data_IF_539439704954
#
_entry.id   IF_539439704954
#
_cell.length_a   1.000
_cell.length_b   1.000
_cell.length_c   1.000
_cell.angle_alpha   90.00
_cell.angle_beta   90.00
_cell.angle_gamma   90.00
#
_symmetry.space_group_name_H-M   'P 1'
#
loop_
_entity.id
_entity.type
_entity.pdbx_description
1 polymer ?
#
# COMPACT_ATOMS: atom_id res chain seq x y z
N UNK A 1 30.46 -10.57 -22.26
CA UNK A 1 30.67 -10.24 -20.44
C UNK A 1 30.84 -11.65 -20.04
N UNK A 2 31.86 -11.19 -18.85
CA UNK A 2 32.58 -12.39 -18.49
C UNK A 2 31.76 -13.02 -17.31
N UNK A 3 31.51 -14.54 -17.31
CA UNK A 3 31.31 -15.63 -16.25
C UNK A 3 31.55 -15.08 -14.88
N UNK A 4 30.70 -14.55 -14.00
CA UNK A 4 31.22 -14.59 -12.71
C UNK A 4 32.04 -15.80 -12.17
N UNK A 5 33.10 -15.94 -11.51
CA UNK A 5 34.00 -16.96 -10.78
C UNK A 5 33.05 -17.26 -9.64
N UNK A 6 32.97 -18.52 -9.27
CA UNK A 6 32.61 -19.57 -8.76
C UNK A 6 33.36 -18.69 -7.09
N UNK A 7 32.57 -18.90 -5.59
CA UNK A 7 32.77 -18.80 -4.31
C UNK A 7 32.86 -17.52 -3.89
N UNK A 8 31.83 -16.60 -4.18
CA UNK A 8 31.25 -15.13 -3.40
C UNK A 8 29.36 -15.79 -3.28
N UNK A 9 29.08 -16.56 -2.32
CA UNK A 9 27.44 -16.15 -2.07
C UNK A 9 27.15 -14.81 -1.77
N UNK A 10 26.66 -14.78 -2.66
CA UNK A 10 25.17 -13.27 -2.73
C UNK A 10 24.80 -13.62 -1.62
N UNK A 11 24.93 -12.54 -0.77
CA UNK A 11 23.84 -12.81 0.59
C UNK A 11 22.53 -12.49 -0.33
N UNK A 12 21.23 -13.44 -0.24
CA UNK A 12 20.39 -13.03 -0.94
C UNK A 12 19.19 -13.32 0.81
N UNK A 13 18.23 -11.74 0.39
CA UNK A 13 17.28 -11.52 1.18
C UNK A 13 16.04 -12.12 1.24
N UNK A 14 15.13 -13.09 1.37
CA UNK A 14 14.15 -13.46 0.73
C UNK A 14 13.15 -11.79 1.29
N UNK A 15 12.40 -11.39 0.21
CA UNK A 15 11.50 -10.29 0.39
C UNK A 15 10.07 -10.94 0.43
N UNK A 16 9.84 -11.37 -0.54
CA UNK A 16 8.07 -12.42 -0.76
C UNK A 16 8.27 -13.28 -1.24
N UNK A 17 6.95 -14.29 -1.12
CA UNK A 17 6.81 -15.56 -1.71
C UNK A 17 5.45 -15.55 -2.07
N UNK A 18 4.87 -16.44 -3.09
CA UNK A 18 3.90 -16.75 -4.03
C UNK A 18 3.82 -18.07 -3.93
N UNK A 19 2.71 -18.86 -3.91
CA UNK A 19 2.07 -19.73 -4.65
C UNK A 19 1.38 -19.61 -5.98
N UNK A 20 2.57 -19.70 -6.82
CA UNK A 20 1.71 -19.77 -8.55
C UNK A 20 1.39 -20.92 -9.31
N UNK A 21 0.14 -20.72 -9.79
CA UNK A 21 -0.57 -22.03 -10.93
C UNK A 21 0.28 -21.97 -11.89
N UNK A 22 1.04 -23.11 -12.20
CA UNK A 22 1.27 -23.19 -13.64
C UNK A 22 0.32 -23.33 -15.15
N UNK A 23 -0.67 -23.40 -14.79
CA UNK A 23 -1.76 -23.47 -15.90
C UNK A 23 -2.06 -22.26 -15.85
N UNK A 24 -2.12 -21.16 -15.63
CA UNK A 24 -2.08 -19.88 -16.29
C UNK A 24 -1.19 -18.53 -16.22
N UNK A 25 -0.94 -17.81 -17.53
CA UNK A 25 -0.58 -17.03 -17.70
C UNK A 25 -0.90 -15.53 -17.46
N UNK A 26 -0.63 -15.17 -16.31
CA UNK A 26 -0.64 -13.45 -15.22
C UNK A 26 0.17 -13.26 -14.92
N UNK A 27 0.06 -12.18 -14.52
CA UNK A 27 1.05 -11.11 -13.49
C UNK A 27 0.56 -11.49 -12.05
N UNK A 28 2.03 -11.76 -11.91
CA UNK A 28 2.03 -11.65 -9.85
C UNK A 28 2.64 -10.24 -9.28
N UNK A 29 2.68 -10.23 -8.28
CA UNK A 29 2.96 -9.16 -7.98
C UNK A 29 3.44 -9.30 -6.36
N UNK A 30 5.03 -8.88 -6.10
CA UNK A 30 5.50 -9.18 -5.01
C UNK A 30 5.99 -8.15 -3.98
N UNK A 31 5.88 -8.03 -2.56
CA UNK A 31 6.26 -7.42 -1.93
C UNK A 31 7.78 -6.97 -1.64
N UNK A 32 8.07 -6.15 -2.36
CA UNK A 32 9.45 -5.21 -2.40
C UNK A 32 9.91 -3.87 -2.02
N UNK A 33 8.95 -3.16 -1.22
CA UNK A 33 8.88 -2.13 -0.31
C UNK A 33 10.18 -2.45 0.86
N UNK A 34 10.49 -3.62 1.20
CA UNK A 34 11.64 -3.39 2.22
C UNK A 34 12.92 -3.44 1.64
N UNK A 35 13.24 -3.37 0.28
CA UNK A 35 14.21 -3.30 -0.33
C UNK A 35 14.34 -1.73 -0.65
N UNK A 36 12.80 -1.40 -1.55
CA UNK A 36 13.37 -0.08 -1.54
C UNK A 36 13.55 0.68 -0.87
N UNK A 37 12.76 0.84 0.15
CA UNK A 37 13.30 1.74 1.38
C UNK A 37 14.47 1.38 2.21
N UNK A 38 15.19 0.71 1.82
CA UNK A 38 16.69 0.37 1.96
C UNK A 38 17.21 1.50 1.32
N UNK A 39 16.96 1.21 -0.09
CA UNK A 39 17.55 1.44 -1.57
C UNK A 39 17.21 3.41 -1.50
N UNK A 40 16.35 3.80 -0.74
CA UNK A 40 15.83 5.06 -1.18
C UNK A 40 16.05 6.08 0.35
N UNK A 41 15.78 5.13 1.87
CA UNK A 41 16.00 5.70 2.85
C UNK A 41 17.13 5.71 3.50
N UNK A 42 17.81 4.13 3.73
CA UNK A 42 18.94 3.95 3.88
C UNK A 42 20.35 4.61 3.24
N UNK A 43 20.32 4.21 1.23
CA UNK A 43 21.14 4.77 0.76
C UNK A 43 22.18 3.76 0.43
N UNK A 44 21.61 2.33 0.93
CA UNK A 44 22.39 1.03 0.39
C UNK A 44 22.29 0.80 -0.61
N UNK A 45 23.04 0.47 -1.54
CA UNK A 45 23.47 -0.27 -3.24
C UNK A 45 22.29 -0.96 -3.65
N UNK A 46 22.13 -0.86 -4.36
CA UNK A 46 20.47 -1.05 -5.33
C UNK A 46 21.72 -2.25 -6.08
N UNK A 47 21.70 -3.92 -5.97
CA UNK A 47 22.27 -4.85 -6.34
C UNK A 47 20.86 -5.62 -7.09
N UNK A 48 20.09 -4.94 -7.04
CA UNK A 48 18.76 -5.72 -8.18
C UNK A 48 17.77 -6.62 -7.02
N UNK A 49 16.90 -7.20 -7.93
CA UNK A 49 15.83 -8.47 -7.86
C UNK A 49 16.31 -9.71 -8.18
N UNK A 50 16.22 -10.69 -7.40
CA UNK A 50 15.92 -12.10 -7.82
C UNK A 50 15.24 -12.41 -7.95
N UNK A 51 14.46 -13.35 -8.60
CA UNK A 51 12.86 -14.29 -8.66
C UNK A 51 13.72 -15.43 -8.58
N UNK A 52 13.35 -16.54 -7.80
CA UNK A 52 13.52 -18.26 -7.85
C UNK A 52 12.33 -18.79 -8.10
N UNK A 53 12.16 -19.72 -8.54
CA UNK A 53 11.12 -20.69 -9.10
C UNK A 53 11.00 -21.64 -8.68
N UNK A 54 10.60 -22.48 -6.77
CA UNK A 54 10.70 -23.72 -6.91
C UNK A 54 9.48 -24.58 -6.86
N UNK A 55 9.76 -25.77 -7.53
CA UNK A 55 8.66 -27.05 -7.75
C UNK A 55 8.71 -27.47 -6.85
N UNK A 56 6.87 -27.74 -6.00
CA UNK A 56 6.91 -28.13 -5.03
C UNK A 56 6.96 -30.02 -5.16
N UNK A 57 6.61 -30.41 -6.37
CA UNK A 57 6.54 -31.93 -6.82
C UNK A 57 7.82 -32.63 -8.07
N UNK A 58 8.40 -32.78 -7.71
CA UNK A 58 9.98 -32.94 -8.64
C UNK A 58 9.50 -33.73 -10.09
N UNK A 59 8.07 -34.52 -9.96
CA UNK A 59 7.68 -35.52 -11.19
C UNK A 59 7.00 -34.54 -12.45
N UNK A 60 6.50 -33.51 -12.08
CA UNK A 60 6.59 -32.28 -13.32
C UNK A 60 7.36 -31.49 -13.40
N UNK A 61 8.70 -31.80 -13.97
CA UNK A 61 9.65 -30.91 -14.70
C UNK A 61 9.27 -30.35 -15.98
N UNK A 62 8.31 -29.85 -16.17
CA UNK A 62 7.86 -28.67 -17.32
C UNK A 62 9.10 -27.74 -17.18
N UNK A 63 10.06 -27.82 -18.05
CA UNK A 63 11.18 -27.60 -18.67
C UNK A 63 11.40 -25.86 -18.13
N UNK A 64 11.04 -25.10 -18.03
CA UNK A 64 10.65 -23.43 -17.46
C UNK A 64 9.54 -22.88 -16.99
N UNK A 65 9.52 -22.53 -16.17
CA UNK A 65 8.73 -21.43 -15.45
C UNK A 65 9.59 -20.04 -16.24
N UNK A 66 9.42 -19.41 -17.04
CA UNK A 66 10.18 -18.20 -17.68
C UNK A 66 9.61 -17.11 -17.59
N UNK A 67 10.66 -16.22 -16.40
CA UNK A 67 10.80 -14.79 -16.20
C UNK A 67 11.72 -14.44 -17.11
N UNK A 68 11.03 -13.98 -17.82
CA UNK A 68 11.83 -12.82 -19.09
C UNK A 68 12.38 -13.54 -20.84
N UNK A 69 12.27 -12.75 -21.45
CA UNK A 69 12.28 -13.02 -22.91
C UNK A 69 12.22 -14.47 -23.61
N UNK A 70 10.22 -14.45 -24.43
CA UNK A 70 10.12 -15.67 -24.65
C UNK A 70 11.37 -15.95 -26.18
N UNK A 71 12.03 -16.43 -26.14
CA UNK A 71 12.56 -16.56 -26.92
C UNK A 71 12.42 -16.35 -29.02
N UNK A 72 10.58 -16.76 -29.25
CA UNK A 72 10.22 -16.94 -30.05
C UNK A 72 8.79 -15.49 -30.42
N UNK A 73 9.31 -14.78 -29.82
CA UNK A 73 8.57 -13.39 -29.74
C UNK A 73 9.50 -12.28 -30.23
N UNK A 74 9.27 -12.41 -31.86
CA UNK A 74 10.20 -11.40 -32.86
C UNK A 74 9.80 -10.20 -33.27
N UNK A 75 8.95 -9.56 -32.02
CA UNK A 75 8.55 -8.07 -32.33
C UNK A 75 9.05 -7.82 -31.41
N UNK A 76 9.65 -6.35 -31.44
CA UNK A 76 10.56 -5.88 -29.68
C UNK A 76 9.29 -5.02 -29.00
N UNK A 77 8.19 -4.54 -29.88
CA UNK A 77 7.25 -3.80 -29.43
C UNK A 77 6.23 -4.99 -28.43
N UNK A 78 5.95 -5.60 -27.90
CA UNK A 78 5.77 -6.52 -27.26
C UNK A 78 6.28 -6.36 -25.98
N UNK A 79 7.43 -6.84 -25.99
CA UNK A 79 7.62 -7.37 -24.62
C UNK A 79 8.14 -5.81 -24.44
N UNK A 80 8.40 -4.22 -24.68
CA UNK A 80 7.73 -3.69 -23.58
C UNK A 80 6.76 -3.27 -22.88
N UNK A 81 5.73 -4.06 -23.11
CA UNK A 81 4.62 -4.22 -22.57
C UNK A 81 4.29 -5.70 -21.70
N UNK A 82 5.03 -6.59 -21.57
CA UNK A 82 5.78 -7.31 -20.66
C UNK A 82 6.22 -7.35 -20.04
N UNK A 83 7.11 -6.43 -19.76
CA UNK A 83 8.53 -6.31 -19.46
C UNK A 83 8.10 -6.21 -17.21
N UNK A 84 8.85 -7.26 -16.41
CA UNK A 84 8.56 -6.75 -15.14
C UNK A 84 8.81 -5.11 -14.80
N UNK A 85 7.84 -4.90 -13.78
CA UNK A 85 7.90 -3.19 -13.49
C UNK A 85 7.81 -3.14 -12.13
N UNK A 86 8.77 -1.96 -11.56
CA UNK A 86 8.65 -1.90 -10.23
C UNK A 86 7.73 -0.50 -10.12
N UNK A 87 6.88 -0.92 -9.41
CA UNK A 87 5.57 0.25 -8.72
C UNK A 87 6.33 0.87 -7.20
N UNK A 88 5.94 2.08 -7.37
CA UNK A 88 6.72 2.77 -5.96
C UNK A 88 5.54 4.30 -6.22
N UNK A 89 4.81 4.25 -5.00
CA UNK A 89 4.17 5.67 -4.43
C UNK A 89 5.11 5.92 -3.47
N UNK A 90 5.41 7.45 -3.62
CA UNK A 90 6.23 8.11 -2.87
C UNK A 90 5.67 9.33 -2.60
N UNK A 91 5.54 9.67 -1.66
CA UNK A 91 4.99 11.32 -1.19
C UNK A 91 5.80 12.21 -0.88
N UNK A 92 5.85 13.11 -1.76
CA UNK A 92 7.15 14.12 -1.46
C UNK A 92 7.47 14.56 -0.40
N UNK A 93 6.25 15.01 0.34
CA UNK A 93 6.06 15.93 1.40
C UNK A 93 5.78 17.12 1.27
N UNK A 94 5.31 17.33 -0.05
CA UNK A 94 4.65 19.02 -0.59
C UNK A 94 3.49 18.33 -0.62
N UNK A 95 2.61 18.38 0.15
CA UNK A 95 1.04 18.78 0.47
C UNK A 95 0.86 20.18 0.07
N UNK A 96 1.14 20.65 -1.46
CA UNK A 96 0.79 21.92 -1.52
C UNK A 96 -1.23 21.42 -1.74
N UNK A 97 -1.41 22.24 -1.05
CA UNK A 97 -3.03 22.33 -1.55
C UNK A 97 -3.35 23.20 -2.42
N UNK A 98 -3.93 22.17 -3.36
CA UNK A 98 -4.02 22.13 -4.86
C UNK A 98 -5.06 23.53 -5.33
N UNK A 99 -5.30 24.40 -4.15
CA UNK A 99 -5.89 25.64 -4.70
C UNK A 99 -5.65 26.89 -3.95
N UNK A 100 -4.74 27.55 -4.56
CA UNK A 100 -4.48 28.96 -4.11
C UNK A 100 -5.51 29.83 -5.05
N UNK A 101 -6.63 29.76 -3.56
CA UNK A 101 -8.11 30.55 -3.70
C UNK A 101 -7.44 32.07 -3.68
N UNK A 102 -7.84 32.47 -5.08
CA UNK A 102 -7.84 34.26 -5.41
C UNK A 102 -8.80 34.65 -4.29
N UNK A 103 -8.33 35.54 -3.82
CA UNK A 103 -9.32 36.25 -2.18
C UNK A 103 -10.21 37.12 -3.34
N UNK A 104 -10.98 36.51 -3.84
CA UNK A 104 -12.18 37.40 -3.75
C UNK A 104 -12.90 37.92 -2.83
N UNK A 105 -13.03 39.54 -2.62
CA UNK A 105 -13.62 40.21 -1.22
C UNK A 105 -14.79 39.80 -1.07
N UNK A 106 -15.36 39.04 -0.29
CA UNK A 106 -16.91 39.02 0.37
C UNK A 106 -17.12 39.57 1.71
N UNK A 107 -17.88 40.90 1.28
CA UNK A 107 -18.26 41.66 2.86
C UNK A 107 -19.46 40.34 3.30
N UNK A 108 -19.13 40.11 4.83
CA UNK A 108 -19.70 39.50 5.63
C UNK A 108 -19.21 38.75 6.51
N UNK A 109 -18.44 39.32 8.20
CA UNK A 109 -18.03 38.26 8.69
C UNK A 109 -19.70 37.72 9.27
N UNK A 110 -20.10 36.66 8.99
CA UNK A 110 -21.10 35.88 9.42
C UNK A 110 -20.05 35.06 10.40
N UNK A 111 -20.71 35.47 11.66
CA UNK A 111 -19.67 34.83 13.15
C UNK A 111 -20.07 33.18 12.35
N UNK A 112 -18.38 33.05 12.51
CA UNK A 112 -18.06 31.41 12.12
C UNK A 112 -18.54 31.24 14.20
N UNK A 113 -19.83 30.50 14.22
CA UNK A 113 -20.29 29.93 15.28
C UNK A 113 -19.09 28.39 14.82
N UNK A 114 -18.33 28.20 15.91
CA UNK A 114 -17.30 27.26 15.95
C UNK A 114 -17.57 25.90 15.48
N UNK A 115 -18.02 25.62 14.41
CA UNK A 115 -18.31 24.30 14.45
C UNK A 115 -17.66 23.60 14.27
N UNK A 116 -17.56 22.63 15.07
CA UNK A 116 -16.51 21.92 15.23
C UNK A 116 -15.99 21.01 14.19
N UNK A 117 -14.76 20.43 13.71
CA UNK A 117 -14.27 19.94 12.81
C UNK A 117 -14.61 18.06 13.07
N UNK A 118 -14.56 17.14 12.21
CA UNK A 118 -15.23 15.94 12.32
C UNK A 118 -13.99 15.53 13.15
N UNK A 119 -14.43 14.68 14.12
CA UNK A 119 -13.46 14.34 15.01
C UNK A 119 -14.24 12.88 16.21
N UNK A 120 -13.98 12.17 16.08
CA UNK A 120 -13.78 10.81 17.33
C UNK A 120 -14.21 11.28 18.41
N UNK A 121 -15.67 11.25 19.16
CA UNK A 121 -15.92 11.69 20.20
C UNK A 121 -15.98 10.28 20.95
N UNK A 122 -16.22 10.84 22.69
CA UNK A 122 -16.09 9.48 23.67
C UNK A 122 -17.87 9.05 23.59
N UNK A 123 -17.91 7.77 23.52
CA UNK A 123 -19.57 6.94 23.64
C UNK A 123 -19.07 6.32 24.51
N UNK A 124 -19.42 6.20 25.92
CA UNK A 124 -19.27 4.33 26.75
C UNK A 124 -21.27 4.20 26.41
N UNK A 125 -21.02 3.00 26.07
CA UNK A 125 -22.39 2.48 26.50
C UNK A 125 -22.30 1.67 27.46
N UNK A 126 -23.26 1.66 28.86
CA UNK A 126 -22.96 0.67 29.57
C UNK A 126 -24.65 -0.04 29.50
N UNK A 127 -24.16 -1.38 29.18
CA UNK A 127 -25.59 -2.37 28.95
C UNK A 127 -26.68 -2.24 29.95
N UNK A 128 -26.74 -1.78 31.66
CA UNK A 128 -27.76 -1.37 31.81
C UNK A 128 -28.68 -0.31 31.07
N UNK A 129 -28.10 0.39 30.78
CA UNK A 129 -28.85 2.08 30.16
C UNK A 129 -29.47 1.55 29.31
N UNK A 130 -29.67 0.47 28.23
CA UNK A 130 -29.65 -0.05 26.91
C UNK A 130 -30.60 -1.35 27.19
N UNK A 131 -30.97 -1.72 28.62
CA UNK A 131 -31.53 -2.98 28.77
C UNK A 131 -30.57 -4.30 28.77
N UNK A 132 -29.79 -4.33 28.33
CA UNK A 132 -29.17 -5.58 27.61
C UNK A 132 -28.38 -6.34 28.59
N UNK A 133 -28.28 -5.43 30.04
CA UNK A 133 -27.53 -6.46 31.16
C UNK A 133 -27.80 -7.97 31.38
N UNK A 134 -29.38 -8.49 30.78
CA UNK A 134 -30.03 -9.79 30.60
C UNK A 134 -29.51 -10.72 30.18
N UNK A 135 -28.70 -10.20 29.05
CA UNK A 135 -27.95 -10.67 27.84
C UNK A 135 -26.71 -10.82 27.85
N UNK A 136 -26.48 -9.49 27.75
CA UNK A 136 -24.76 -9.68 27.62
C UNK A 136 -24.27 -9.75 29.47
N UNK A 137 -23.11 -10.50 29.74
CA UNK A 137 -23.06 -10.52 30.81
C UNK A 137 -22.26 -10.18 31.69
N UNK A 138 -20.75 -10.15 30.34
CA UNK A 138 -19.84 -9.04 30.87
C UNK A 138 -19.02 -8.59 29.27
N UNK A 139 -18.58 -7.40 29.37
CA UNK A 139 -17.99 -6.61 29.99
C UNK A 139 -19.39 -5.90 30.47
N UNK A 140 -19.75 -4.66 31.86
CA UNK A 140 -20.91 -4.12 31.70
C UNK A 140 -21.12 -2.97 30.57
N UNK A 141 -20.46 -2.82 30.23
CA UNK A 141 -20.19 -2.00 29.06
C UNK A 141 -18.77 -1.64 28.31
N UNK A 142 -18.80 -0.67 27.11
CA UNK A 142 -17.97 -0.52 26.13
C UNK A 142 -18.13 0.64 25.55
N UNK A 143 -16.50 1.18 25.16
CA UNK A 143 -16.49 2.48 24.76
C UNK A 143 -16.66 2.02 22.94
N UNK A 144 -17.81 2.84 22.57
CA UNK A 144 -18.58 2.96 21.30
C UNK A 144 -17.64 3.92 20.44
N UNK A 145 -17.82 4.66 20.98
CA UNK A 145 -17.13 5.94 20.30
C UNK A 145 -18.34 6.27 19.32
N UNK A 146 -17.91 7.89 18.59
CA UNK A 146 -18.93 7.89 17.47
C UNK A 146 -17.92 8.92 16.39
N UNK A 147 -18.18 9.81 15.52
CA UNK A 147 -17.68 10.75 14.53
C UNK A 147 -18.91 11.63 14.53
N UNK A 148 -18.26 12.64 14.66
CA UNK A 148 -19.56 14.10 14.31
C UNK A 148 -18.50 15.19 14.09
N UNK A 149 -18.63 16.30 13.71
CA UNK A 149 -18.22 17.35 13.33
C UNK A 149 -18.55 17.72 11.48
N UNK A 150 -18.47 19.19 11.12
CA UNK A 150 -18.42 19.53 9.75
C UNK A 150 -16.62 18.68 9.39
N UNK A 151 -16.60 18.13 7.59
CA UNK A 151 -15.71 18.36 6.72
C UNK A 151 -15.49 18.69 5.71
N UNK A 152 -15.00 20.07 6.26
CA UNK A 152 -14.96 20.92 4.86
C UNK A 152 -13.82 20.70 3.80
N UNK A 153 -14.10 20.66 2.58
CA UNK A 153 -13.66 20.96 1.46
C UNK A 153 -12.55 22.66 0.93
N UNK A 154 -11.57 22.12 0.75
CA UNK A 154 -10.18 21.10 1.45
C UNK A 154 -10.13 20.63 2.50
N UNK A 155 -10.06 19.40 2.42
CA UNK A 155 -9.27 18.54 4.40
C UNK A 155 -8.27 19.22 4.54
N UNK A 156 -8.11 19.54 6.09
CA UNK A 156 -6.97 20.53 6.33
C UNK A 156 -5.48 19.15 6.43
N UNK A 157 -4.36 19.42 6.17
CA UNK A 157 -3.40 18.22 5.45
C UNK A 157 -3.08 17.66 7.11
N UNK A 158 -3.47 17.64 8.47
CA UNK A 158 -3.47 17.50 9.60
C UNK A 158 -4.38 16.36 9.54
N UNK A 159 -6.10 16.28 9.10
CA UNK A 159 -6.18 14.89 9.37
C UNK A 159 -6.15 13.96 8.46
N UNK A 160 -4.70 13.56 8.21
CA UNK A 160 -4.65 12.29 7.97
C UNK A 160 -5.38 11.32 6.64
N UNK A 161 -5.91 12.16 5.76
CA UNK A 161 -7.35 11.43 4.98
C UNK A 161 -6.13 10.56 3.90
N UNK A 162 -6.21 9.46 4.74
CA UNK A 162 -6.31 8.28 3.18
C UNK A 162 -7.36 8.84 2.32
N UNK A 163 -6.70 8.33 0.67
CA UNK A 163 -6.77 8.78 -0.37
C UNK A 163 -7.79 7.69 -0.87
N UNK A 164 -9.02 7.63 -0.21
CA UNK A 164 -10.02 6.60 -0.20
C UNK A 164 -11.34 7.92 -0.17
N UNK A 165 -11.19 8.08 -1.34
CA UNK A 165 -12.79 8.60 -1.99
C UNK A 165 -12.37 9.28 -3.42
#
# INVERSE_FOLDING_TARGET
MRAPSEKGELISRLLDTRLVHQNRTRWESFDVSPAVLRWTMQREPNHGLAVEVIHLNETTKRRHVRISRSLHQRHAADWSQLRPLLVTFSHDGKGHALTRRVKRSSKGQRRKKNKSHCRRHSLYVDFSDVGWNDWIVAPPGYQAFYCHGDCPFPLADHLNSTNHA
#
